data_IF_928673112489
#
_entry.id   IF_928673112489
#
_cell.length_a   1.000
_cell.length_b   1.000
_cell.length_c   1.000
_cell.angle_alpha   90.00
_cell.angle_beta   90.00
_cell.angle_gamma   90.00
#
_symmetry.space_group_name_H-M   'P 1'
#
loop_
_entity.id
_entity.type
_entity.pdbx_description
1 polymer ?
#
# COMPACT_ATOMS: atom_id res chain seq x y z
N UNK A 1 4.45 -16.91 16.38
CA UNK A 1 3.24 -17.35 15.41
C UNK A 1 3.49 -15.81 15.04
N UNK A 2 4.57 -16.25 13.78
CA UNK A 2 4.73 -14.80 13.08
C UNK A 2 3.42 -14.34 12.25
N UNK A 3 2.82 -13.37 12.38
CA UNK A 3 1.88 -12.66 11.74
C UNK A 3 1.97 -12.98 10.25
N UNK A 4 2.31 -13.89 9.32
CA UNK A 4 2.53 -13.31 7.80
C UNK A 4 1.32 -12.28 7.57
N UNK A 5 1.87 -11.14 6.42
CA UNK A 5 1.00 -10.31 6.10
C UNK A 5 0.72 -11.36 4.80
N UNK A 6 -0.81 -11.84 4.99
CA UNK A 6 -0.63 -12.51 3.86
C UNK A 6 -1.24 -11.74 2.50
N UNK A 7 -1.26 -12.35 1.32
CA UNK A 7 -2.14 -11.71 -0.01
C UNK A 7 -3.40 -10.62 0.29
N UNK A 8 -4.19 -11.50 1.33
CA UNK A 8 -5.16 -10.67 1.38
C UNK A 8 -5.68 -9.40 2.60
N UNK A 9 -4.86 -9.85 3.88
CA UNK A 9 -4.54 -8.61 4.90
C UNK A 9 -3.64 -7.64 3.96
N UNK A 10 -2.82 -7.60 2.58
CA UNK A 10 -2.17 -6.55 2.07
C UNK A 10 -3.42 -5.44 1.20
N UNK A 11 -4.13 -6.56 0.59
CA UNK A 11 -5.38 -6.15 -0.35
C UNK A 11 -6.14 -5.25 0.60
N UNK A 12 -6.38 -5.78 2.10
CA UNK A 12 -7.72 -4.93 2.69
C UNK A 12 -6.59 -3.72 3.12
N UNK A 13 -5.79 -3.86 3.82
CA UNK A 13 -4.60 -2.65 4.27
C UNK A 13 -4.68 -1.43 3.81
N UNK A 14 -4.27 -2.19 1.99
CA UNK A 14 -4.60 -1.01 0.80
C UNK A 14 -5.56 -0.51 0.24
N UNK A 15 -6.86 -1.12 0.40
CA UNK A 15 -8.07 -0.51 -0.15
C UNK A 15 -8.63 0.16 1.44
N UNK A 16 -7.72 0.05 2.78
CA UNK A 16 -8.64 1.15 3.66
C UNK A 16 -7.86 2.08 3.36
N UNK A 17 -6.63 1.85 3.07
CA UNK A 17 -5.58 3.40 2.96
C UNK A 17 -6.22 4.30 1.87
N UNK A 18 -6.22 3.44 0.65
CA UNK A 18 -7.17 4.13 -0.46
C UNK A 18 -8.25 5.59 0.24
N UNK A 19 -9.53 4.65 0.85
CA UNK A 19 -10.40 5.42 1.70
C UNK A 19 -10.19 6.43 2.32
N UNK A 20 -9.42 6.25 3.18
CA UNK A 20 -8.22 6.92 4.00
C UNK A 20 -7.89 8.48 3.51
N UNK A 21 -7.09 8.53 2.65
CA UNK A 21 -6.27 8.99 1.72
C UNK A 21 -7.83 9.62 0.72
N UNK A 22 -8.90 9.57 0.00
CA UNK A 22 -9.68 9.65 -0.69
C UNK A 22 -10.54 10.99 0.30
N UNK A 23 -10.85 10.27 1.59
CA UNK A 23 -11.14 11.17 2.72
C UNK A 23 -10.54 12.45 3.29
N UNK A 24 -9.24 12.39 3.17
CA UNK A 24 -8.51 13.22 4.05
C UNK A 24 -8.02 14.20 3.09
N UNK A 25 -7.92 13.68 1.80
CA UNK A 25 -7.68 15.24 0.48
C UNK A 25 -8.76 15.57 0.18
N UNK A 26 -9.94 14.99 0.37
CA UNK A 26 -11.57 15.38 0.36
C UNK A 26 -12.08 15.19 -1.07
N UNK A 27 -11.52 13.85 -1.81
CA UNK A 27 -11.48 13.53 -3.42
C UNK A 27 -12.63 12.49 -3.24
N UNK A 28 -13.03 12.16 -4.20
CA UNK A 28 -12.87 10.69 -4.72
C UNK A 28 -11.89 9.68 -4.59
N UNK A 29 -12.89 8.22 -4.35
CA UNK A 29 -11.95 7.08 -3.51
C UNK A 29 -11.29 7.21 -5.38
N UNK A 30 -11.84 6.97 -6.41
CA UNK A 30 -11.43 6.76 -7.65
C UNK A 30 -10.15 7.85 -7.92
N UNK A 31 -9.92 8.87 -7.33
CA UNK A 31 -9.28 10.02 -7.53
C UNK A 31 -7.70 9.32 -7.25
N UNK A 32 -8.23 8.38 -6.07
CA UNK A 32 -6.69 7.87 -5.31
C UNK A 32 -6.29 6.70 -6.41
N UNK A 33 -5.06 6.90 -7.01
CA UNK A 33 -4.81 5.77 -8.15
C UNK A 33 -3.58 4.71 -7.27
N UNK A 34 -3.83 3.43 -7.30
CA UNK A 34 -3.43 2.68 -6.94
C UNK A 34 -2.40 1.75 -7.54
N UNK A 35 -1.07 1.94 -7.78
CA UNK A 35 -0.01 1.53 -8.65
C UNK A 35 0.74 0.13 -7.53
N UNK A 36 0.49 -1.23 -8.03
CA UNK A 36 1.16 -2.05 -7.28
C UNK A 36 2.61 -2.44 -8.19
N UNK A 37 3.84 -2.51 -7.25
CA UNK A 37 5.06 -3.13 -8.18
C UNK A 37 5.31 -4.39 -7.50
N UNK A 38 6.78 -4.87 -7.79
CA UNK A 38 6.96 -6.08 -6.97
C UNK A 38 7.44 -5.81 -5.84
N UNK A 39 7.79 -5.11 -5.31
CA UNK A 39 8.56 -4.56 -4.01
C UNK A 39 7.26 -4.42 -3.31
N UNK A 40 6.66 -2.77 -3.76
CA UNK A 40 5.43 -1.87 -3.18
C UNK A 40 4.37 -1.72 -3.70
N UNK A 41 3.44 -1.32 -2.92
CA UNK A 41 2.38 -0.12 -3.07
C UNK A 41 2.50 0.90 -3.16
N UNK A 42 1.74 1.79 -4.03
CA UNK A 42 2.00 3.33 -4.12
C UNK A 42 0.61 3.31 -4.06
N UNK A 43 0.23 4.60 -3.72
CA UNK A 43 -1.07 5.57 -3.67
C UNK A 43 -0.58 6.81 -3.86
N UNK A 44 -0.96 7.39 -5.26
CA UNK A 44 -1.17 8.56 -5.51
C UNK A 44 -2.53 9.90 -5.14
N UNK A 45 -2.02 10.60 -4.56
CA UNK A 45 -3.44 11.22 -4.16
C UNK A 45 -3.33 12.99 -4.15
N UNK A 46 -3.63 13.67 -5.27
CA UNK A 46 -3.00 14.69 -6.02
C UNK A 46 -1.18 14.40 -6.05
N UNK A 47 -1.08 15.47 -5.73
CA UNK A 47 0.22 15.54 -5.26
C UNK A 47 1.25 14.91 -4.49
N UNK A 48 0.29 14.20 -3.87
CA UNK A 48 1.49 12.92 -2.38
C UNK A 48 1.17 11.84 -3.35
N UNK A 49 2.72 11.46 -2.79
CA UNK A 49 2.87 9.54 -3.23
C UNK A 49 3.20 8.86 -2.30
N UNK A 50 1.83 7.99 -1.43
CA UNK A 50 2.66 7.12 -0.59
C UNK A 50 2.90 5.90 -1.13
N UNK A 51 3.86 5.42 -0.38
CA UNK A 51 5.16 4.15 -0.69
C UNK A 51 5.12 3.03 0.94
N UNK A 52 4.04 1.83 0.42
CA UNK A 52 4.12 0.95 1.13
C UNK A 52 5.39 -0.06 0.59
N UNK A 53 5.93 -0.53 1.57
CA UNK A 53 6.83 -1.39 1.12
C UNK A 53 6.31 -2.98 1.22
N UNK A 54 5.96 -4.45 0.95
CA UNK A 54 5.61 -5.21 0.85
C UNK A 54 6.64 -5.87 1.82
N UNK A 55 6.89 -6.97 2.68
CA UNK A 55 7.13 -7.70 3.59
C UNK A 55 8.05 -9.00 2.88
N UNK A 56 8.94 -9.16 2.30
CA UNK A 56 10.16 -8.82 0.99
C UNK A 56 11.52 -9.46 1.88
N UNK A 57 12.33 -10.61 1.40
CA UNK A 57 13.07 -11.06 1.31
C UNK A 57 13.76 -11.43 0.36
N UNK A 58 14.81 -11.01 -0.54
CA UNK A 58 15.44 -11.56 -1.81
C UNK A 58 17.03 -11.52 -1.59
N UNK A 59 17.54 -11.71 -0.40
CA UNK A 59 18.99 -11.54 -0.24
C UNK A 59 19.45 -10.55 -0.85
N UNK A 60 19.51 -9.20 -1.47
CA UNK A 60 19.80 -8.33 -1.60
C UNK A 60 18.96 -6.99 -1.09
N UNK A 61 17.75 -7.42 -0.60
CA UNK A 61 16.70 -6.75 -0.17
C UNK A 61 15.82 -7.05 0.85
N UNK A 62 15.80 -6.85 2.11
CA UNK A 62 15.23 -6.85 3.06
C UNK A 62 14.34 -6.34 3.79
N UNK A 63 12.83 -6.38 3.58
CA UNK A 63 11.73 -5.82 4.00
C UNK A 63 11.16 -6.86 5.28
N UNK A 64 11.03 -7.66 5.33
CA UNK A 64 10.91 -8.45 6.43
C UNK A 64 10.81 -7.75 7.89
N UNK A 65 9.97 -8.18 9.03
CA UNK A 65 9.75 -8.12 10.19
C UNK A 65 10.01 -8.95 11.40
#
# INVERSE_FOLDING_TARGET
MSTELTADTQRILVNNLKNMLADHHGVPVDAVSHIETHISHVLLAGDRAYKIKKPMDFGFLDFST
#
